data_IF_493336165043
#
_entry.id   IF_493336165043
#
_cell.length_a   1.000
_cell.length_b   1.000
_cell.length_c   1.000
_cell.angle_alpha   90.00
_cell.angle_beta   90.00
_cell.angle_gamma   90.00
#
_symmetry.space_group_name_H-M   'P 1'
#
loop_
_entity.id
_entity.type
_entity.pdbx_description
1 polymer ?
#
# COMPACT_ATOMS: atom_id res chain seq x y z
N UNK A 1 0.27 13.32 -0.66
CA UNK A 1 -0.91 13.97 -0.94
C UNK A 1 -1.67 12.39 -1.71
N UNK A 2 -2.68 12.01 -1.95
CA UNK A 2 -3.29 10.95 -2.17
C UNK A 2 -3.64 11.64 -3.12
N UNK A 3 -3.74 10.91 -4.64
CA UNK A 3 -4.56 12.05 -5.92
C UNK A 3 -4.49 10.87 -6.89
N UNK A 4 -3.77 9.32 -7.26
CA UNK A 4 -3.39 8.65 -8.43
C UNK A 4 -3.29 7.23 -7.59
N UNK A 5 -3.28 6.05 -8.18
CA UNK A 5 -3.31 4.74 -7.83
C UNK A 5 -1.78 4.09 -8.13
N UNK A 6 -0.61 4.99 -8.24
CA UNK A 6 0.99 4.46 -9.46
C UNK A 6 1.82 3.67 -8.16
N UNK A 7 1.31 4.16 -7.01
CA UNK A 7 2.37 3.53 -6.00
C UNK A 7 1.79 2.27 -4.92
N UNK A 8 0.80 1.77 -5.55
CA UNK A 8 0.46 0.70 -5.04
C UNK A 8 1.57 -0.48 -4.83
N UNK A 9 1.64 -1.61 -3.46
CA UNK A 9 1.84 -2.01 -3.11
C UNK A 9 1.41 -2.99 -2.92
N UNK A 10 2.04 -4.25 -2.14
CA UNK A 10 1.08 -5.79 -1.51
C UNK A 10 2.17 -5.29 0.08
N UNK A 11 1.71 -5.41 1.20
CA UNK A 11 1.91 -5.26 2.31
C UNK A 11 2.89 -6.63 3.09
N UNK A 12 3.80 -6.92 3.24
CA UNK A 12 4.20 -8.52 3.73
C UNK A 12 3.60 -9.46 4.70
N UNK A 13 3.27 -9.72 5.04
CA UNK A 13 1.89 -10.52 5.79
C UNK A 13 2.75 -9.99 7.39
N UNK A 14 3.87 -10.28 7.70
CA UNK A 14 4.48 -9.91 8.68
C UNK A 14 4.57 -8.60 9.34
N UNK A 15 4.39 -8.04 8.68
CA UNK A 15 4.11 -6.30 8.62
C UNK A 15 2.78 -5.81 8.50
N UNK A 16 1.71 -6.34 8.01
CA UNK A 16 0.60 -5.66 8.04
C UNK A 16 -0.03 -5.01 9.58
N UNK A 17 -0.02 -5.61 10.45
CA UNK A 17 -0.27 -5.16 11.85
C UNK A 17 0.74 -3.88 12.14
N UNK A 18 1.55 -3.60 11.64
CA UNK A 18 2.27 -2.22 12.01
C UNK A 18 2.04 -1.72 10.95
N UNK A 19 1.94 -1.59 9.54
CA UNK A 19 1.77 -0.29 8.61
C UNK A 19 0.06 -0.06 9.12
N UNK A 20 -0.57 -0.74 9.48
CA UNK A 20 -1.78 -0.47 9.70
C UNK A 20 -2.42 -0.63 8.79
N UNK A 21 -4.30 0.04 9.20
CA UNK A 21 -5.18 -0.28 7.71
C UNK A 21 -4.80 1.03 6.94
N UNK A 22 -5.61 0.96 5.67
CA UNK A 22 -6.12 2.15 4.80
C UNK A 22 -5.70 3.11 5.64
N UNK A 23 -5.97 4.47 5.12
CA UNK A 23 -6.27 5.60 5.12
C UNK A 23 -7.74 6.10 4.24
N UNK A 24 -8.55 7.15 4.64
CA UNK A 24 -9.69 7.46 4.33
C UNK A 24 -9.37 8.12 2.76
N UNK A 25 -10.46 7.07 2.11
CA UNK A 25 -10.30 7.36 0.71
C UNK A 25 -8.99 6.27 0.07
N UNK A 26 -8.20 5.76 0.69
CA UNK A 26 -7.00 4.92 0.01
C UNK A 26 -7.53 4.16 -0.73
N UNK A 27 -8.87 3.28 -0.18
CA UNK A 27 -9.66 2.48 -1.07
C UNK A 27 -10.29 3.09 -2.50
N UNK A 28 -11.02 3.70 -2.53
CA UNK A 28 -11.44 4.74 -3.68
C UNK A 28 -10.06 5.01 -4.55
N UNK A 29 -8.90 5.36 -4.05
CA UNK A 29 -8.42 4.91 -5.26
C UNK A 29 -7.49 3.74 -5.91
N UNK A 30 -7.31 2.83 -4.75
CA UNK A 30 -6.72 1.51 -5.21
C UNK A 30 -8.01 1.26 -6.39
N UNK A 31 -9.14 1.26 -6.13
CA UNK A 31 -10.20 0.98 -7.20
C UNK A 31 -9.29 1.43 -8.31
N UNK A 32 -8.74 2.38 -8.41
CA UNK A 32 -8.68 2.32 -10.13
C UNK A 32 -7.19 1.95 -9.79
N UNK A 33 -6.41 1.24 -9.73
CA UNK A 33 -5.18 0.67 -9.79
C UNK A 33 -4.90 -0.41 -11.02
N UNK A 34 -4.20 -0.40 -11.85
CA UNK A 34 -3.83 -1.05 -12.93
C UNK A 34 -3.61 -2.40 -12.78
N UNK A 35 -3.30 -3.01 -11.24
CA UNK A 35 -3.43 -3.93 -11.16
C UNK A 35 -3.91 -4.79 -10.08
N UNK A 36 -4.12 -5.99 -9.44
CA UNK A 36 -4.97 -7.17 -9.04
C UNK A 36 -4.98 -6.00 -7.19
N UNK A 37 -6.63 -5.65 -7.17
CA UNK A 37 -6.57 -4.95 -5.62
C UNK A 37 -6.31 -6.50 -4.43
N UNK A 38 -5.73 -6.60 -3.48
CA UNK A 38 -5.77 -8.13 -2.36
C UNK A 38 -6.15 -6.96 -1.08
N UNK A 39 -6.36 -7.95 -0.54
CA UNK A 39 -6.36 -7.74 1.23
C UNK A 39 -5.20 -6.79 1.61
N UNK A 40 -4.03 -7.31 1.31
CA UNK A 40 -2.83 -6.50 1.61
C UNK A 40 -2.30 -5.44 0.56
N UNK A 41 -3.29 -4.77 -0.32
CA UNK A 41 -2.70 -3.40 -0.71
C UNK A 41 -2.95 -2.49 -0.01
N UNK A 42 -1.57 -1.41 -0.61
CA UNK A 42 -1.59 -0.29 0.04
C UNK A 42 -1.15 0.81 -0.72
N UNK A 43 -1.81 1.71 -0.88
CA UNK A 43 -0.49 2.76 -1.21
C UNK A 43 0.25 3.47 -0.33
N UNK A 44 1.81 3.11 -1.12
CA UNK A 44 2.55 3.33 -0.22
C UNK A 44 3.05 4.44 0.20
N UNK A 45 2.53 5.41 -0.72
CA UNK A 45 2.93 6.96 0.10
C UNK A 45 1.85 7.06 0.71
N UNK A 46 1.31 6.61 1.79
CA UNK A 46 -0.01 6.67 2.59
C UNK A 46 1.01 5.80 3.57
N UNK A 47 1.40 4.78 4.04
CA UNK A 47 2.39 4.44 4.59
C UNK A 47 4.06 5.58 5.32
N UNK A 48 3.81 5.76 6.46
CA UNK A 48 4.28 6.42 7.04
C UNK A 48 5.19 6.17 7.79
N UNK A 49 6.66 6.11 7.50
CA UNK A 49 8.02 5.41 7.99
C UNK A 49 7.97 5.57 9.20
N UNK A 50 8.23 4.50 10.59
CA UNK A 50 8.68 4.65 11.50
C UNK A 50 9.71 3.92 11.79
N UNK A 51 10.40 3.60 12.98
CA UNK A 51 11.66 3.04 13.50
C UNK A 51 11.15 1.79 13.75
N UNK A 52 9.49 1.20 14.20
CA UNK A 52 9.05 0.70 14.15
C UNK A 52 9.25 -0.45 12.91
N UNK A 53 9.26 0.07 11.86
CA UNK A 53 9.38 -0.43 10.24
C UNK A 53 10.47 -0.49 9.56
N UNK A 54 11.88 -0.58 10.68
CA UNK A 54 12.74 -1.12 10.16
C UNK A 54 13.13 -2.70 9.74
N UNK A 55 13.09 -2.72 8.33
CA UNK A 55 12.67 -4.28 7.39
C UNK A 55 11.64 -4.08 6.45
N UNK A 56 11.22 -3.37 6.72
CA UNK A 56 9.46 -3.46 6.25
C UNK A 56 9.75 -3.77 4.63
N UNK A 57 9.01 -4.81 4.43
CA UNK A 57 9.04 -5.86 3.16
C UNK A 57 7.92 -5.07 2.16
N UNK A 58 7.88 -4.89 1.34
CA UNK A 58 6.69 -5.11 0.41
C UNK A 58 6.58 -5.62 -1.15
N UNK A 59 5.77 -5.62 -1.53
CA UNK A 59 5.61 -6.83 -2.60
C UNK A 59 5.25 -6.03 -4.24
N UNK A 60 5.95 -5.44 -5.05
CA UNK A 60 5.15 -4.58 -6.40
C UNK A 60 4.30 -5.44 -6.99
N UNK A 61 3.41 -4.77 -7.58
CA UNK A 61 2.55 -5.41 -8.56
C UNK A 61 3.10 -5.33 -9.78
N UNK A 62 3.03 -5.99 -10.73
CA UNK A 62 3.31 -6.51 -12.00
C UNK A 62 3.60 -4.72 -13.33
N UNK A 63 2.24 -3.89 -12.62
CA UNK A 63 2.17 -2.76 -13.37
C UNK A 63 1.70 -1.25 -12.50
N UNK A 64 1.55 -0.65 -12.78
CA UNK A 64 1.09 0.82 -12.00
C UNK A 64 0.81 1.92 -13.31
N UNK A 65 0.75 1.07 -14.77
CA UNK A 65 0.15 2.27 -15.59
C UNK A 65 -0.58 0.70 -17.00
#
# INVERSE_FOLDING_TARGET
SMMCATCHCYVDEAWQAKTGPRVDGEDDLLECASSEVRPASRLSCQIRLTPELDGLVVHLPASQQ
#
